data_IF_807756052155
#
_entry.id   IF_807756052155
#
_cell.length_a   1.000
_cell.length_b   1.000
_cell.length_c   1.000
_cell.angle_alpha   90.00
_cell.angle_beta   90.00
_cell.angle_gamma   90.00
#
_symmetry.space_group_name_H-M   'P 1'
#
loop_
_entity.id
_entity.type
_entity.pdbx_description
1 polymer ?
#
# COMPACT_ATOMS: atom_id res chain seq x y z
N UNK A 1 -10.27 -17.10 -17.91
CA UNK A 1 -9.24 -16.69 -17.27
C UNK A 1 -9.65 -15.41 -16.52
N UNK A 2 -9.16 -15.65 -15.41
CA UNK A 2 -10.08 -14.67 -14.66
C UNK A 2 -8.60 -14.19 -13.59
N UNK A 3 -8.47 -12.68 -14.12
CA UNK A 3 -7.04 -12.05 -12.93
C UNK A 3 -7.60 -11.09 -12.12
N UNK A 4 -7.10 -11.49 -10.60
CA UNK A 4 -7.53 -11.19 -9.04
C UNK A 4 -6.33 -9.96 -9.35
N UNK A 5 -6.85 -8.36 -9.08
CA UNK A 5 -6.44 -7.08 -8.93
C UNK A 5 -7.16 -6.36 -7.76
N UNK A 6 -7.60 -7.09 -6.76
CA UNK A 6 -8.31 -6.12 -5.53
C UNK A 6 -7.75 -5.68 -4.86
N UNK A 7 -6.25 -5.51 -4.42
CA UNK A 7 -5.80 -4.95 -3.76
C UNK A 7 -5.87 -5.45 -2.17
N UNK A 8 -6.39 -4.59 -1.18
CA UNK A 8 -6.72 -4.72 0.22
C UNK A 8 -7.43 -6.20 0.44
N UNK A 9 -8.55 -6.42 -0.89
CA UNK A 9 -9.43 -7.69 -0.81
C UNK A 9 -9.16 -8.81 -1.27
N UNK A 10 -7.76 -8.90 -1.28
CA UNK A 10 -7.07 -10.02 -1.99
C UNK A 10 -7.26 -11.24 -1.51
N UNK A 11 -6.68 -11.51 -0.17
CA UNK A 11 -6.85 -12.38 0.87
C UNK A 11 -8.15 -13.10 1.44
N UNK A 12 -8.68 -11.87 1.45
CA UNK A 12 -10.40 -12.11 1.48
C UNK A 12 -11.12 -12.98 -0.29
N UNK A 13 -10.80 -12.62 -0.53
CA UNK A 13 -10.94 -13.22 -2.14
C UNK A 13 -10.73 -14.29 -2.50
N UNK A 14 -9.48 -14.41 -2.22
CA UNK A 14 -8.62 -15.83 -2.13
C UNK A 14 -9.32 -17.33 -1.18
N UNK A 15 -9.79 -16.39 -0.03
CA UNK A 15 -10.12 -17.42 0.98
C UNK A 15 -11.48 -18.36 0.72
N UNK A 16 -12.32 -17.47 -0.20
CA UNK A 16 -13.70 -18.25 -0.95
C UNK A 16 -13.22 -19.21 -2.31
N UNK A 17 -12.20 -18.90 -2.61
CA UNK A 17 -11.36 -19.99 -3.33
C UNK A 17 -10.09 -21.36 -2.49
N UNK A 18 -10.72 -21.42 -1.22
CA UNK A 18 -9.61 -22.39 -0.47
C UNK A 18 -8.30 -21.66 -0.45
N UNK A 19 -7.60 -20.54 -0.44
CA UNK A 19 -6.57 -20.48 -0.67
C UNK A 19 -6.32 -19.46 -0.20
N UNK A 20 -5.10 -19.57 1.08
CA UNK A 20 -4.35 -18.73 1.69
C UNK A 20 -2.79 -18.28 0.89
N UNK A 21 -3.58 -16.41 1.28
CA UNK A 21 -2.25 -16.14 0.92
C UNK A 21 -1.26 -15.32 1.93
N UNK A 22 0.12 -15.54 1.57
CA UNK A 22 1.00 -14.53 2.43
C UNK A 22 0.91 -12.92 2.03
N UNK A 23 -0.44 -12.53 2.66
CA UNK A 23 -0.56 -11.33 2.69
C UNK A 23 -1.59 -10.77 3.57
N UNK A 24 -1.59 -9.97 4.09
CA UNK A 24 -2.43 -8.81 5.14
C UNK A 24 -2.53 -8.00 4.93
N UNK A 25 -4.28 -7.24 5.22
CA UNK A 25 -4.76 -6.24 4.79
C UNK A 25 -4.40 -5.25 6.02
N UNK A 26 -3.87 -4.22 5.57
CA UNK A 26 -4.03 -3.44 7.13
C UNK A 26 -4.52 -1.84 6.18
N UNK A 27 -5.36 -0.93 6.98
CA UNK A 27 -5.43 0.27 6.83
C UNK A 27 -4.45 1.39 7.02
N UNK A 28 -4.32 2.18 5.57
CA UNK A 28 -3.84 3.20 5.63
C UNK A 28 -4.44 4.22 5.52
N UNK A 29 -4.54 5.41 6.27
CA UNK A 29 -4.98 6.59 6.45
C UNK A 29 -4.42 8.14 5.85
N UNK A 30 -5.32 8.60 5.93
CA UNK A 30 -4.93 9.79 5.06
C UNK A 30 -6.29 11.03 5.73
N UNK A 31 -5.39 12.20 5.39
CA UNK A 31 -5.91 13.61 5.99
C UNK A 31 -6.41 14.84 5.81
N UNK A 32 -7.20 15.47 5.46
CA UNK A 32 -7.27 16.93 4.97
C UNK A 32 -7.37 17.76 5.84
N UNK A 33 -6.45 19.03 5.45
CA UNK A 33 -6.81 20.07 6.65
C UNK A 33 -8.12 21.33 6.04
N UNK A 34 -7.83 22.29 6.45
CA UNK A 34 -8.48 23.67 5.94
C UNK A 34 -7.94 24.14 4.89
N UNK A 35 -8.06 24.98 3.96
CA UNK A 35 -7.34 25.78 3.02
C UNK A 35 -6.22 27.14 3.86
N UNK A 36 -5.38 26.57 3.40
CA UNK A 36 -4.24 27.24 4.10
C UNK A 36 -3.62 28.24 2.59
N UNK A 37 -2.95 29.34 2.84
CA UNK A 37 -2.02 30.07 1.99
C UNK A 37 -1.17 28.94 1.42
N UNK A 38 -0.10 29.03 0.00
CA UNK A 38 0.57 28.27 -0.49
C UNK A 38 1.34 28.08 0.72
N UNK A 39 1.77 27.07 0.67
CA UNK A 39 3.51 26.40 1.48
C UNK A 39 4.31 25.28 1.24
N UNK A 40 3.83 24.43 0.02
CA UNK A 40 4.22 23.18 0.03
C UNK A 40 4.02 23.62 -1.41
N UNK A 41 5.17 23.53 -2.40
CA UNK A 41 5.08 23.56 -3.86
C UNK A 41 5.24 21.85 -4.73
N UNK A 42 5.30 21.11 -3.75
CA UNK A 42 5.29 19.64 -4.32
C UNK A 42 5.15 18.82 -3.13
N UNK A 43 5.38 17.26 -3.05
CA UNK A 43 4.88 16.28 -2.12
C UNK A 43 6.57 15.75 -1.10
N UNK A 44 6.16 16.85 0.13
CA UNK A 44 7.27 15.88 1.04
C UNK A 44 6.95 14.57 1.64
N UNK A 45 8.08 13.39 1.46
CA UNK A 45 7.90 12.45 2.33
C UNK A 45 9.41 11.98 3.44
N UNK A 46 8.96 12.07 4.53
CA UNK A 46 9.86 11.67 5.23
C UNK A 46 9.49 9.93 5.58
N UNK A 47 10.11 9.61 5.14
CA UNK A 47 10.60 7.69 5.43
C UNK A 47 10.76 7.44 6.95
N UNK A 48 11.59 7.88 7.23
CA UNK A 48 12.18 7.35 8.94
C UNK A 48 10.82 7.57 9.74
N UNK A 49 9.52 8.35 9.66
CA UNK A 49 8.45 9.10 10.55
C UNK A 49 7.31 8.70 9.98
N UNK A 50 7.74 7.59 8.63
CA UNK A 50 6.25 7.20 7.72
C UNK A 50 5.13 8.40 7.37
N UNK A 51 5.86 9.85 7.35
CA UNK A 51 4.78 10.60 6.72
C UNK A 51 5.21 11.39 5.58
N UNK A 52 4.04 11.23 4.88
CA UNK A 52 4.15 12.59 3.80
C UNK A 52 2.92 13.63 4.12
N UNK A 53 3.37 14.67 3.27
CA UNK A 53 2.43 15.84 3.04
C UNK A 53 2.93 16.53 1.65
N UNK A 54 1.49 16.74 0.87
CA UNK A 54 1.29 17.48 0.14
C UNK A 54 -0.04 19.02 -0.08
N UNK A 55 0.05 20.09 -0.46
CA UNK A 55 -1.01 20.80 -0.59
C UNK A 55 -1.48 20.64 -1.99
N UNK A 56 -2.73 20.69 -2.06
CA UNK A 56 -3.97 20.50 -3.07
C UNK A 56 -4.05 22.29 -3.62
N UNK A 57 -4.51 22.69 -5.14
CA UNK A 57 -4.71 23.76 -5.56
C UNK A 57 -5.66 24.81 -4.94
N UNK A 58 -6.30 23.55 -4.05
CA UNK A 58 -7.37 24.69 -3.19
C UNK A 58 -6.71 24.87 -1.86
N UNK A 59 -5.44 24.44 -1.49
CA UNK A 59 -4.85 25.17 -0.67
C UNK A 59 -5.13 23.87 0.73
N UNK A 60 -5.61 23.09 0.56
CA UNK A 60 -5.54 22.01 1.73
C UNK A 60 -4.67 21.54 1.88
N UNK A 61 -3.76 20.89 2.94
CA UNK A 61 -2.77 19.94 3.17
C UNK A 61 -3.53 18.62 3.44
N UNK A 62 -2.99 18.15 2.21
CA UNK A 62 -3.22 16.27 2.52
C UNK A 62 -1.93 15.78 3.35
N UNK A 63 -1.88 14.76 4.18
CA UNK A 63 -0.85 14.22 4.78
C UNK A 63 -1.49 12.91 5.53
N UNK A 64 -0.39 12.28 5.59
CA UNK A 64 -0.83 10.78 6.39
C UNK A 64 0.52 9.51 6.33
N UNK A 65 0.82 8.49 6.44
CA UNK A 65 2.27 8.04 6.27
C UNK A 65 1.87 6.63 6.99
N UNK A 66 1.05 6.55 7.86
CA UNK A 66 1.57 5.05 8.60
C UNK A 66 0.00 4.27 8.47
N UNK A 67 0.55 3.37 9.00
CA UNK A 67 -0.66 1.88 9.06
C UNK A 67 -1.04 1.37 10.40
N UNK A 68 -2.54 0.98 10.15
CA UNK A 68 -2.89 -0.04 11.49
C UNK A 68 -2.01 -1.30 11.70
N UNK A 69 -1.51 -1.40 12.83
CA UNK A 69 -0.62 -2.49 13.19
C UNK A 69 -1.40 -3.49 12.95
N UNK A 70 -2.21 -3.93 12.71
CA UNK A 70 -3.13 -4.93 12.75
C UNK A 70 -3.61 -5.02 11.23
N UNK A 71 -4.12 -7.19 10.95
CA UNK A 71 -4.57 -7.01 9.97
C UNK A 71 -6.28 -6.81 10.26
N UNK A 72 -6.73 -5.31 9.01
CA UNK A 72 -7.97 -5.26 9.15
C UNK A 72 -8.66 -5.29 7.63
N UNK A 73 -9.72 -4.98 7.73
CA UNK A 73 -10.61 -4.58 6.35
C UNK A 73 -11.49 -3.65 6.89
N UNK A 74 -11.26 -2.68 7.61
CA UNK A 74 -11.99 -1.57 8.12
C UNK A 74 -11.91 -0.26 6.78
N UNK A 75 -12.72 0.10 6.56
CA UNK A 75 -12.48 1.95 5.58
C UNK A 75 -12.78 3.21 6.49
N UNK A 76 -12.68 2.87 7.75
CA UNK A 76 -12.61 3.82 8.87
C UNK A 76 -11.35 4.02 9.19
N UNK A 77 -10.39 5.29 9.18
CA UNK A 77 -9.27 5.77 10.14
C UNK A 77 -9.93 5.72 11.99
N UNK A 78 -8.73 5.08 12.47
CA UNK A 78 -8.72 5.57 13.79
C UNK A 78 -7.97 6.52 14.55
N UNK A 79 -8.29 6.63 15.66
CA UNK A 79 -8.01 8.19 16.31
C UNK A 79 -6.02 8.32 16.76
N UNK A 80 -5.88 7.06 16.99
CA UNK A 80 -4.72 6.35 17.31
C UNK A 80 -3.87 6.63 16.26
N UNK A 81 -3.63 6.48 14.97
CA UNK A 81 -2.91 6.71 13.69
C UNK A 81 -3.01 8.21 13.59
N UNK A 82 -4.01 8.75 13.50
CA UNK A 82 -4.18 10.47 13.81
C UNK A 82 -3.11 10.83 14.12
N UNK A 83 -2.96 10.56 15.52
CA UNK A 83 -1.94 11.22 17.12
C UNK A 83 -0.68 11.04 16.07
N UNK A 84 -0.53 9.78 15.83
CA UNK A 84 1.01 9.41 15.45
C UNK A 84 1.27 10.23 14.38
N UNK A 85 0.43 10.18 13.10
CA UNK A 85 0.70 10.56 12.04
C UNK A 85 0.75 12.39 12.25
N UNK A 86 0.27 12.96 13.18
CA UNK A 86 0.26 14.70 13.30
C UNK A 86 1.77 14.68 14.34
N UNK A 87 2.03 13.60 15.15
CA UNK A 87 3.21 14.16 15.84
C UNK A 87 4.49 14.17 15.46
N UNK A 88 4.74 12.73 14.07
CA UNK A 88 5.35 12.82 13.37
C UNK A 88 5.28 14.15 12.05
N UNK A 89 4.24 14.77 11.24
CA UNK A 89 3.91 16.10 10.79
C UNK A 89 4.54 17.29 11.70
N UNK A 90 4.30 17.45 13.09
CA UNK A 90 4.71 18.74 13.89
C UNK A 90 6.04 18.59 14.22
N UNK A 91 6.82 17.36 14.27
CA UNK A 91 7.96 17.31 14.51
C UNK A 91 8.96 17.64 13.03
N UNK A 92 8.35 17.43 12.05
CA UNK A 92 8.88 18.03 10.62
C UNK A 92 8.73 19.56 10.10
N UNK A 93 7.60 19.65 10.94
CA UNK A 93 6.33 21.32 9.93
C UNK A 93 5.75 21.57 11.45
N UNK A 94 6.23 22.23 12.19
CA UNK A 94 5.31 22.62 13.88
C UNK A 94 4.23 23.46 13.09
N UNK A 95 4.73 24.24 11.52
CA UNK A 95 3.42 25.48 11.34
C UNK A 95 1.73 24.96 10.94
N UNK A 96 2.08 23.22 10.67
CA UNK A 96 0.82 22.78 10.70
C UNK A 96 0.42 22.53 11.63
N UNK A 97 0.50 23.29 13.02
CA UNK A 97 -0.30 22.37 14.07
C UNK A 97 -1.67 23.12 14.38
N UNK A 98 -1.62 24.75 13.36
CA UNK A 98 -2.14 25.96 13.09
C UNK A 98 -3.43 25.78 12.50
N UNK A 99 -3.50 24.41 11.51
CA UNK A 99 -4.33 24.06 10.51
C UNK A 99 -5.31 23.23 11.19
N UNK A 100 -6.86 23.49 10.90
CA UNK A 100 -7.69 22.68 11.09
C UNK A 100 -8.11 21.31 10.82
N UNK A 101 -8.00 20.28 11.10
CA UNK A 101 -8.31 18.86 10.42
C UNK A 101 -10.22 19.06 10.16
N UNK A 102 -10.38 18.54 8.37
CA UNK A 102 -11.24 18.61 8.15
C UNK A 102 -12.06 17.28 7.79
N UNK A 103 -11.10 16.33 7.31
CA UNK A 103 -11.47 15.23 6.72
C UNK A 103 -10.77 13.82 6.83
N UNK A 104 -10.96 12.91 7.65
CA UNK A 104 -10.09 11.62 7.20
C UNK A 104 -10.79 10.22 6.94
N UNK A 105 -9.70 9.62 5.57
CA UNK A 105 -10.81 8.29 5.44
C UNK A 105 -8.77 7.11 5.54
N UNK A 106 -9.60 6.05 4.83
CA UNK A 106 -8.70 4.96 5.32
C UNK A 106 -9.12 3.92 4.11
N UNK A 107 -7.94 3.78 3.28
CA UNK A 107 -7.92 2.66 2.69
C UNK A 107 -7.11 1.57 2.94
N UNK A 108 -7.48 -0.05 2.04
CA UNK A 108 -7.12 -0.99 2.39
C UNK A 108 -5.85 -1.23 1.52
N UNK A 109 -4.41 -1.68 2.23
CA UNK A 109 -3.24 -1.90 1.32
C UNK A 109 -3.46 -3.53 1.75
N UNK A 110 -2.67 -3.97 0.78
CA UNK A 110 -2.19 -5.35 0.63
C UNK A 110 -0.45 -5.40 1.02
N UNK A 111 -0.50 -5.99 2.23
CA UNK A 111 0.87 -6.28 2.52
C UNK A 111 1.08 -7.90 2.32
N UNK A 112 2.27 -7.43 1.40
CA UNK A 112 3.14 -9.42 1.19
C UNK A 112 4.05 -9.61 2.37
N UNK A 113 4.41 -10.37 2.99
CA UNK A 113 5.14 -10.93 4.07
C UNK A 113 6.53 -9.94 3.42
N UNK A 114 6.99 -9.79 2.26
CA UNK A 114 8.52 -9.66 1.84
C UNK A 114 8.82 -8.29 1.27
N UNK A 115 7.24 -7.32 1.02
CA UNK A 115 7.21 -5.75 1.20
C UNK A 115 6.76 -5.91 -1.04
N UNK A 116 7.02 -7.17 -1.50
CA UNK A 116 6.88 -7.39 -3.15
C UNK A 116 6.06 -7.83 -3.27
N UNK A 117 5.09 -7.46 -4.78
CA UNK A 117 3.76 -7.94 -5.00
C UNK A 117 4.21 -9.32 -5.75
N UNK A 118 2.89 -9.90 -5.29
CA UNK A 118 2.44 -11.16 -6.38
C UNK A 118 1.94 -11.30 -8.10
N UNK A 119 2.77 -11.19 -8.53
CA UNK A 119 2.38 -11.13 -10.20
C UNK A 119 2.27 -12.44 -11.05
N UNK A 120 1.50 -13.45 -10.54
CA UNK A 120 1.48 -14.95 -10.78
C UNK A 120 0.16 -15.81 -11.28
N UNK A 121 0.70 -16.91 -11.88
CA UNK A 121 -0.46 -17.87 -11.84
C UNK A 121 -1.00 -18.20 -10.52
N UNK A 122 -2.25 -18.72 -9.75
CA UNK A 122 -2.36 -19.97 -8.98
C UNK A 122 -2.20 -21.14 -9.46
N UNK A 123 -2.04 -21.94 -8.25
CA UNK A 123 -2.89 -23.66 -8.48
C UNK A 123 -3.93 -23.79 -9.29
N UNK A 124 -5.37 -22.77 -9.25
CA UNK A 124 -6.62 -23.28 -9.60
C UNK A 124 -5.98 -22.73 -11.00
N UNK A 125 -6.12 -23.91 -12.20
CA UNK A 125 -5.97 -23.42 -13.40
C UNK A 125 -6.76 -22.20 -14.12
N UNK A 126 -6.39 -21.07 -14.52
CA UNK A 126 -6.91 -19.94 -15.03
C UNK A 126 -7.26 -18.70 -14.06
N UNK A 127 -7.02 -18.81 -12.76
CA UNK A 127 -6.94 -17.33 -11.89
C UNK A 127 -5.68 -17.43 -11.71
N UNK A 128 -5.52 -16.00 -12.13
CA UNK A 128 -3.82 -15.08 -11.47
C UNK A 128 -4.13 -14.03 -10.68
N UNK A 129 -2.72 -13.84 -10.31
CA UNK A 129 -3.10 -12.61 -9.01
C UNK A 129 -1.98 -11.51 -9.38
N UNK A 130 -2.23 -10.29 -9.32
CA UNK A 130 -1.76 -9.11 -9.34
C UNK A 130 -1.89 -8.37 -8.20
N UNK A 131 -0.83 -8.75 -6.89
CA UNK A 131 -1.27 -8.54 -5.26
C UNK A 131 -0.18 -7.72 -4.87
N UNK A 132 -0.29 -7.18 -3.29
CA UNK A 132 1.05 -7.70 -2.31
C UNK A 132 1.65 -6.55 -2.77
N UNK A 133 1.23 -5.16 -3.18
CA UNK A 133 1.55 -4.29 -3.51
C UNK A 133 2.07 -2.82 -2.73
N UNK A 134 1.68 -3.40 -1.50
CA UNK A 134 1.95 -2.22 0.08
C UNK A 134 2.28 -1.02 -0.44
N UNK A 135 3.29 -0.21 -0.31
CA UNK A 135 3.41 1.25 -0.55
C UNK A 135 3.91 1.46 -1.61
N UNK A 136 3.76 0.76 -3.24
CA UNK A 136 4.70 1.01 -4.18
C UNK A 136 3.67 0.89 -5.60
N UNK A 137 2.27 0.52 -5.36
CA UNK A 137 1.08 0.22 -5.91
C UNK A 137 0.96 1.64 -7.17
N UNK A 138 0.73 2.36 -6.60
CA UNK A 138 0.52 3.36 -7.63
C UNK A 138 1.32 4.08 -8.85
N UNK A 139 2.27 4.20 -8.31
CA UNK A 139 3.77 4.49 -9.04
C UNK A 139 4.22 3.12 -9.95
N UNK A 140 3.74 1.51 -9.42
CA UNK A 140 4.10 0.77 -10.30
C UNK A 140 2.90 0.10 -11.55
N UNK A 141 2.15 1.01 -11.13
CA UNK A 141 0.52 0.49 -12.25
C UNK A 141 0.76 0.41 -13.81
N UNK A 142 1.05 1.25 -14.50
CA UNK A 142 1.85 1.01 -15.76
C UNK A 142 2.70 -0.21 -16.13
N UNK A 143 3.53 -0.38 -15.12
CA UNK A 143 4.52 -2.11 -15.26
C UNK A 143 3.83 -3.00 -14.89
N UNK A 144 3.14 -2.98 -13.86
CA UNK A 144 2.29 -4.04 -13.20
C UNK A 144 1.39 -4.34 -14.27
N UNK A 145 0.59 -3.37 -14.76
CA UNK A 145 -0.48 -3.85 -16.16
C UNK A 145 0.07 -4.63 -17.03
N UNK A 146 1.21 -3.85 -17.64
CA UNK A 146 2.01 -4.75 -18.75
C UNK A 146 2.38 -6.17 -18.36
N UNK A 147 3.00 -6.19 -17.20
CA UNK A 147 3.26 -7.71 -16.64
C UNK A 147 2.31 -8.59 -16.68
N UNK A 148 1.44 -8.03 -16.38
CA UNK A 148 0.09 -9.18 -15.82
C UNK A 148 -0.77 -9.28 -17.18
N UNK A 149 -1.12 -8.62 -18.12
CA UNK A 149 -1.49 -8.71 -19.08
C UNK A 149 -0.68 -9.73 -19.82
N UNK A 150 0.72 -9.66 -19.83
CA UNK A 150 1.22 -10.19 -20.64
C UNK A 150 1.17 -11.75 -19.91
N UNK A 151 1.32 -11.84 -19.01
CA UNK A 151 0.97 -12.96 -18.02
C UNK A 151 -0.03 -13.81 -18.71
N UNK A 152 -1.49 -13.46 -18.71
CA UNK A 152 -2.67 -13.33 -18.80
C UNK A 152 -2.60 -14.00 -20.47
N UNK A 153 -2.13 -13.03 -21.48
CA UNK A 153 -2.22 -13.53 -22.70
C UNK A 153 -1.53 -14.60 -23.01
N UNK A 154 -0.40 -14.79 -22.18
CA UNK A 154 0.93 -15.80 -22.95
C UNK A 154 0.60 -16.70 -21.57
N UNK A 155 0.69 -16.91 -20.73
CA UNK A 155 0.45 -17.95 -20.05
C UNK A 155 2.40 -18.07 -18.74
N UNK A 156 3.04 -17.28 -19.36
CA UNK A 156 4.58 -16.93 -18.84
C UNK A 156 4.57 -15.95 -17.79
N UNK A 157 5.54 -15.61 -17.17
CA UNK A 157 5.86 -14.51 -16.49
C UNK A 157 6.52 -13.00 -17.38
N UNK A 158 6.60 -12.41 -17.93
CA UNK A 158 7.27 -11.11 -18.31
C UNK A 158 8.91 -11.22 -17.23
N UNK A 159 9.78 -11.16 -17.84
CA UNK A 159 11.35 -10.87 -17.38
C UNK A 159 11.44 -9.73 -16.10
N UNK A 160 10.41 -8.61 -16.68
CA UNK A 160 10.66 -7.27 -15.58
C UNK A 160 9.78 -8.13 -14.44
N UNK A 161 9.03 -9.39 -14.34
CA UNK A 161 7.91 -9.81 -12.85
C UNK A 161 8.61 -11.55 -12.86
N UNK A 162 9.22 -11.77 -13.27
CA UNK A 162 9.55 -13.30 -13.45
C UNK A 162 9.95 -13.63 -11.58
N UNK A 163 10.86 -13.05 -11.13
CA UNK A 163 10.64 -12.87 -9.94
C UNK A 163 9.58 -12.77 -8.80
N UNK A 164 8.54 -12.35 -9.10
CA UNK A 164 7.40 -12.27 -8.04
C UNK A 164 6.31 -12.99 -8.27
N UNK A 165 6.73 -14.18 -8.16
CA UNK A 165 6.05 -15.24 -8.45
C UNK A 165 5.92 -15.81 -7.04
N UNK A 166 4.45 -16.47 -6.87
CA UNK A 166 3.72 -16.88 -5.41
C UNK A 166 4.91 -17.99 -4.60
N UNK A 167 5.10 -18.85 -5.83
CA UNK A 167 5.77 -19.83 -4.54
C UNK A 167 6.91 -19.67 -4.02
N UNK A 168 7.55 -18.15 -3.97
CA UNK A 168 8.87 -17.65 -3.64
C UNK A 168 8.58 -18.35 -2.50
N UNK A 169 6.89 -17.83 -1.51
CA UNK A 169 7.22 -17.94 -0.36
C UNK A 169 7.16 -19.41 0.28
N UNK A 170 6.82 -19.94 -0.33
CA UNK A 170 7.24 -21.60 -0.29
C UNK A 170 8.65 -22.26 -0.13
N UNK A 171 9.34 -21.72 -0.93
CA UNK A 171 10.49 -21.83 -1.15
C UNK A 171 11.81 -20.81 -0.26
N UNK A 172 11.57 -20.17 0.27
CA UNK A 172 11.78 -19.36 1.51
C UNK A 172 12.85 -18.62 0.47
N UNK A 173 12.55 -18.12 -0.43
CA UNK A 173 13.02 -16.79 -1.49
C UNK A 173 12.50 -15.63 -0.93
N UNK A 174 12.90 -14.80 -0.66
CA UNK A 174 12.13 -13.37 -0.33
C UNK A 174 12.81 -12.60 -0.71
N UNK A 175 12.07 -11.20 -1.36
CA UNK A 175 12.85 -10.34 -2.24
C UNK A 175 12.79 -9.10 -1.41
N UNK A 176 13.76 -8.44 -1.05
CA UNK A 176 13.51 -7.78 -0.04
C UNK A 176 13.98 -6.50 -1.05
N UNK A 177 12.67 -5.65 -1.23
CA UNK A 177 12.90 -4.54 -1.70
C UNK A 177 13.20 -3.43 -0.58
N UNK A 178 14.33 -3.26 -0.05
CA UNK A 178 14.77 -2.24 1.36
C UNK A 178 14.02 -1.55 1.70
N UNK A 179 13.43 -1.62 2.89
CA UNK A 179 12.30 -1.00 3.38
C UNK A 179 11.04 -0.71 2.79
N UNK A 180 10.75 -1.41 2.08
CA UNK A 180 9.17 -1.79 1.56
C UNK A 180 8.39 -2.91 2.05
N UNK A 181 9.15 -3.87 2.51
CA UNK A 181 8.85 -5.13 3.06
C UNK A 181 7.73 -4.35 4.57
N UNK A 182 6.71 -5.09 4.67
CA UNK A 182 5.92 -5.14 6.11
C UNK A 182 7.04 -5.47 7.11
N UNK A 183 7.77 -4.29 7.62
CA UNK A 183 9.01 -4.00 8.64
C UNK A 183 7.73 -4.87 9.76
N UNK A 184 8.23 -5.91 10.32
CA UNK A 184 7.44 -6.00 11.73
C UNK A 184 7.30 -5.19 12.57
N UNK A 185 6.42 -4.39 13.13
CA UNK A 185 6.52 -3.51 13.86
C UNK A 185 7.49 -3.18 14.59
N UNK A 186 8.39 -2.05 14.07
CA UNK A 186 9.22 -1.50 15.40
C UNK A 186 9.07 -0.91 16.16
N UNK A 187 8.08 -1.19 16.93
CA UNK A 187 7.58 -0.46 18.63
C UNK A 187 8.32 -1.19 19.06
#
# INVERSE_FOLDING_TARGET
KIGCAVAGSTSVLMSKANMNLPLESHVLQAFVSESLKPLIPGVITFGAGHFYISQSDKGGLVFGGDIDGYNSYAQRGGMDMLEDVCEGGLALMPTIGKARLLRMWGGIMDMSMDGSPIIDRTHIKGLYLNAGWCYGGFKATPASGWCFAHLLAKGYSHSLSENFQLDRFKNGYMIDEKGQGAQPNLH
#
